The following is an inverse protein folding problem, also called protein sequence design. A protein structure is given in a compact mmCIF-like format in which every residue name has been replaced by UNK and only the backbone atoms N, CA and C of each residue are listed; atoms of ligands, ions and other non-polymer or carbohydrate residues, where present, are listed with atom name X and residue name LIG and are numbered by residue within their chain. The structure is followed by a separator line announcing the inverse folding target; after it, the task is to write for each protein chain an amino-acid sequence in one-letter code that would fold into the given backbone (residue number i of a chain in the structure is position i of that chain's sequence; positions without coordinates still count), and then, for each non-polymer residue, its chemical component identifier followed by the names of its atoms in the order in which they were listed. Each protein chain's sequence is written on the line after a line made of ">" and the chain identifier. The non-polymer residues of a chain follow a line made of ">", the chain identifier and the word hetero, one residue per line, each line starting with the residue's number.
data_IF_110530519758
#
_entry.id   IF_110530519758
#
_cell.length_a   1.000
_cell.length_b   1.000
_cell.length_c   1.000
_cell.angle_alpha   90.00
_cell.angle_beta   90.00
_cell.angle_gamma   90.00
#
_symmetry.space_group_name_H-M   'P 1'
#
loop_
_entity.id
_entity.type
_entity.pdbx_description
1 polymer ?
#
# COMPACT_ATOMS: atom_id res chain seq x y z
N UNK A 1 -0.56 28.96 -20.58
CA UNK A 1 -1.43 27.42 -20.18
C UNK A 1 -0.94 27.13 -18.98
N UNK A 2 -2.19 27.03 -18.60
CA UNK A 2 -2.44 26.50 -16.95
C UNK A 2 -1.88 25.26 -16.88
N UNK A 3 -0.28 25.05 -16.20
CA UNK A 3 0.43 23.50 -15.88
C UNK A 3 -0.26 23.27 -14.55
N UNK A 4 -1.72 22.41 -14.82
CA UNK A 4 -2.09 21.97 -13.72
C UNK A 4 -0.89 20.61 -12.88
N UNK A 5 -1.07 20.97 -11.72
CA UNK A 5 -0.03 19.99 -10.88
C UNK A 5 -0.56 18.86 -11.09
N UNK A 6 0.37 17.38 -10.96
CA UNK A 6 -0.06 15.50 -11.54
C UNK A 6 -0.88 15.45 -9.97
N UNK A 7 -1.93 14.96 -10.29
CA UNK A 7 -2.97 14.57 -9.01
C UNK A 7 -2.42 13.25 -8.75
N UNK A 8 -2.40 13.37 -7.27
CA UNK A 8 -2.03 11.99 -6.60
C UNK A 8 -2.83 10.86 -7.12
N UNK A 9 -1.92 9.34 -6.68
CA UNK A 9 -2.05 8.30 -7.29
C UNK A 9 -3.40 7.75 -6.52
N UNK A 10 -2.96 7.96 -5.11
CA UNK A 10 -4.14 7.22 -4.31
C UNK A 10 -5.43 7.85 -4.29
N UNK A 11 -5.47 9.16 -4.76
CA UNK A 11 -7.05 9.60 -5.06
C UNK A 11 -8.19 9.08 -5.92
N UNK A 12 -6.91 8.05 -6.89
CA UNK A 12 -7.80 6.72 -7.75
C UNK A 12 -7.68 5.51 -7.35
N UNK A 13 -6.57 5.25 -6.93
CA UNK A 13 -6.32 3.73 -6.58
C UNK A 13 -7.06 3.34 -4.87
N UNK A 14 -6.99 4.18 -3.81
CA UNK A 14 -7.97 3.86 -2.53
C UNK A 14 -9.38 3.49 -2.43
N UNK A 15 -10.08 4.49 -3.58
CA UNK A 15 -11.48 3.94 -3.53
C UNK A 15 -11.59 2.94 -3.97
N UNK A 16 -10.69 2.44 -5.16
CA UNK A 16 -10.79 1.40 -6.17
C UNK A 16 -10.36 0.22 -5.52
N UNK A 17 -9.50 0.27 -4.81
CA UNK A 17 -9.20 -1.07 -3.60
C UNK A 17 -10.03 -1.54 -2.61
N UNK A 18 -10.98 -0.53 -2.47
CA UNK A 18 -11.65 -0.46 -1.02
C UNK A 18 -12.49 -1.04 -1.82
N UNK A 19 -13.28 -0.78 -2.75
CA UNK A 19 -14.45 -1.34 -3.28
C UNK A 19 -14.40 -2.74 -4.02
N UNK A 20 -13.13 -3.05 -4.50
CA UNK A 20 -12.60 -4.24 -4.89
C UNK A 20 -12.47 -4.89 -3.64
N UNK A 21 -11.87 -4.56 -2.76
CA UNK A 21 -11.63 -5.22 -0.94
C UNK A 21 -13.24 -6.31 -0.76
N UNK A 22 -14.29 -4.68 -0.86
CA UNK A 22 -15.87 -4.79 -0.39
C UNK A 22 -16.48 -5.48 -0.95
N UNK A 23 -16.24 -5.98 -2.23
CA UNK A 23 -16.72 -6.99 -3.29
C UNK A 23 -15.90 -8.62 -3.28
N UNK A 24 -14.89 -8.35 -3.03
CA UNK A 24 -14.29 -9.83 -3.39
C UNK A 24 -14.10 -10.56 -2.02
N UNK A 25 -14.25 -10.05 -1.02
CA UNK A 25 -13.92 -10.53 0.57
C UNK A 25 -15.31 -11.74 0.64
N UNK A 26 -16.19 -10.97 0.61
CA UNK A 26 -17.93 -11.66 1.16
C UNK A 26 -17.81 -12.36 -0.27
N UNK A 27 -17.61 -12.48 -1.15
CA UNK A 27 -17.48 -13.14 -2.80
C UNK A 27 -16.83 -14.12 -2.30
N UNK A 28 -15.50 -14.44 -1.92
CA UNK A 28 -14.80 -15.52 -1.69
C UNK A 28 -14.72 -16.14 -0.67
N UNK A 29 -15.75 -15.58 0.66
CA UNK A 29 -15.62 -16.12 1.55
C UNK A 29 -17.02 -16.65 1.74
N UNK A 30 -18.35 -16.37 1.15
CA UNK A 30 -19.53 -17.21 0.79
C UNK A 30 -19.34 -18.14 -0.30
N UNK A 31 -18.38 -17.88 -1.10
CA UNK A 31 -18.25 -19.06 -2.33
C UNK A 31 -17.37 -20.45 -1.14
N UNK A 32 -16.29 -20.28 -0.47
CA UNK A 32 -15.48 -20.97 0.25
C UNK A 32 -17.09 -21.64 0.99
N UNK A 33 -17.53 -20.82 1.48
CA UNK A 33 -18.88 -21.93 2.24
C UNK A 33 -19.85 -22.17 1.90
N UNK A 34 -20.04 -22.42 0.69
CA UNK A 34 -20.74 -22.95 -0.29
C UNK A 34 -22.27 -22.18 -0.65
N UNK A 35 -22.03 -21.12 -0.17
CA UNK A 35 -23.27 -20.38 -0.31
C UNK A 35 -23.85 -19.87 -1.74
N UNK A 36 -22.89 -19.84 -2.24
CA UNK A 36 -23.33 -19.80 -4.04
C UNK A 36 -22.03 -19.68 -4.60
N UNK A 37 -22.23 -19.98 -6.00
CA UNK A 37 -21.30 -20.02 -6.53
C UNK A 37 -19.81 -18.72 -7.10
N UNK A 38 -18.87 -19.39 -6.87
CA UNK A 38 -17.62 -17.96 -7.30
C UNK A 38 -17.06 -18.23 -8.87
N UNK A 39 -16.19 -17.44 -9.11
CA UNK A 39 -14.97 -17.54 -10.29
C UNK A 39 -14.28 -18.40 -9.45
N UNK A 40 -13.34 -19.00 -9.79
CA UNK A 40 -12.17 -20.45 -9.62
C UNK A 40 -11.31 -20.11 -8.61
N UNK A 41 -11.05 -18.65 -9.17
CA UNK A 41 -9.49 -17.86 -8.16
C UNK A 41 -9.98 -17.43 -6.88
N UNK A 42 -11.00 -17.45 -6.28
CA UNK A 42 -11.85 -17.06 -5.39
C UNK A 42 -12.31 -18.17 -4.24
N UNK A 43 -12.69 -19.61 -5.14
CA UNK A 43 -13.30 -20.88 -4.42
C UNK A 43 -12.37 -21.15 -2.95
N UNK A 44 -10.92 -20.84 -3.21
CA UNK A 44 -9.54 -21.16 -2.04
C UNK A 44 -8.96 -20.67 -1.08
N UNK A 45 -8.95 -20.92 -0.23
CA UNK A 45 -8.48 -20.04 0.70
C UNK A 45 -6.73 -19.05 0.16
N UNK A 46 -5.91 -19.61 -0.65
CA UNK A 46 -4.99 -19.01 -0.81
C UNK A 46 -5.27 -18.22 -2.13
N UNK A 47 -6.08 -18.54 -2.70
CA UNK A 47 -7.08 -17.47 -3.50
C UNK A 47 -7.42 -16.31 -3.41
N UNK A 48 -8.20 -16.33 -2.17
CA UNK A 48 -8.37 -14.90 -1.33
C UNK A 48 -7.33 -14.26 -0.75
N UNK A 49 -6.19 -15.24 0.07
CA UNK A 49 -4.66 -14.55 0.47
C UNK A 49 -4.31 -13.63 -0.56
N UNK A 50 -4.15 -14.64 -1.95
CA UNK A 50 -4.10 -13.60 -3.13
C UNK A 50 -4.38 -12.27 -3.15
N UNK A 51 -5.78 -12.51 -3.77
CA UNK A 51 -6.58 -11.31 -3.79
C UNK A 51 -6.25 -9.79 -2.79
N UNK A 52 -6.57 -10.61 -1.41
CA UNK A 52 -5.88 -9.49 -0.35
C UNK A 52 -4.71 -8.88 -0.48
N UNK A 53 -3.61 -9.64 -0.53
CA UNK A 53 -2.14 -9.28 -0.71
C UNK A 53 -1.85 -8.53 -2.05
N UNK A 54 -2.14 -9.48 -3.01
CA UNK A 54 -1.61 -8.60 -4.10
C UNK A 54 -2.49 -8.02 -5.17
N UNK A 55 -3.89 -8.42 -4.94
CA UNK A 55 -5.17 -7.57 -5.23
C UNK A 55 -4.99 -6.02 -4.78
N UNK A 56 -5.48 -6.00 -3.55
CA UNK A 56 -5.60 -4.66 -2.58
C UNK A 56 -4.65 -4.33 -1.82
N UNK A 57 -3.89 -4.98 -1.06
CA UNK A 57 -2.61 -4.32 0.00
C UNK A 57 -2.13 -3.71 -0.97
N UNK A 58 -1.05 -4.37 -2.10
CA UNK A 58 -0.41 -3.80 -2.89
C UNK A 58 -0.84 -2.77 -3.80
N UNK A 59 -2.20 -2.53 -4.07
CA UNK A 59 -2.24 -1.50 -4.72
C UNK A 59 -2.64 0.14 -4.30
N UNK A 60 -2.91 -0.63 -2.69
CA UNK A 60 -3.27 0.44 -1.53
C UNK A 60 -1.42 1.10 -1.11
N UNK A 61 -0.57 0.44 -1.28
CA UNK A 61 1.01 0.58 -0.92
C UNK A 61 1.62 1.43 -2.31
N UNK A 62 1.21 0.63 -2.88
CA UNK A 62 1.73 1.45 -4.31
C UNK A 62 1.15 3.34 -4.55
N UNK A 63 -0.36 2.89 -4.29
CA UNK A 63 -0.91 4.56 -4.16
C UNK A 63 -0.29 5.38 -3.09
N UNK A 64 0.18 5.22 -2.15
CA UNK A 64 0.53 5.69 -1.06
C UNK A 64 2.00 5.86 -1.41
N UNK A 65 2.84 5.20 -1.78
CA UNK A 65 4.16 5.55 -2.30
C UNK A 65 4.32 6.29 -3.70
N UNK A 66 3.37 5.80 -4.17
CA UNK A 66 3.73 6.66 -5.57
C UNK A 66 3.81 8.49 -5.73
N UNK A 67 3.13 8.92 -4.97
CA UNK A 67 2.63 10.71 -4.89
C UNK A 67 2.06 10.63 -6.05
N UNK A 68 2.26 12.19 -6.75
CA UNK A 68 1.93 13.57 -7.93
C UNK A 68 2.23 11.82 -9.07
N UNK A 69 1.16 11.62 -9.70
CA UNK A 69 1.55 11.26 -11.06
C UNK A 69 1.11 11.28 -11.94
N UNK A 70 1.64 11.42 -13.45
CA UNK A 70 0.84 11.63 -14.47
C UNK A 70 -0.40 11.00 -14.84
N UNK A 71 -1.68 11.32 -14.55
CA UNK A 71 -3.38 10.72 -15.49
C UNK A 71 -2.79 9.36 -16.01
N UNK A 72 -1.55 9.69 -17.24
CA UNK A 72 -1.73 8.24 -17.80
C UNK A 72 -0.92 7.11 -17.39
N UNK A 73 -0.50 7.29 -16.58
CA UNK A 73 0.34 6.24 -15.67
C UNK A 73 -0.76 5.92 -14.93
N UNK A 74 -1.23 6.74 -13.85
CA UNK A 74 -2.40 5.93 -12.80
C UNK A 74 -3.34 5.32 -14.13
N UNK A 75 -3.94 5.72 -15.14
CA UNK A 75 -4.85 4.75 -15.81
C UNK A 75 -4.31 3.76 -16.13
N UNK A 76 -3.28 3.76 -16.75
CA UNK A 76 -2.29 2.54 -17.49
C UNK A 76 -1.90 1.22 -16.38
N UNK A 77 -2.01 1.83 -15.17
CA UNK A 77 -1.44 0.73 -14.34
C UNK A 77 -2.95 0.43 -13.51
N UNK A 78 -3.86 1.03 -13.15
CA UNK A 78 -5.35 0.50 -13.15
C UNK A 78 -5.32 -0.18 -13.88
N UNK A 79 -5.92 -0.01 -15.16
CA UNK A 79 -6.35 -0.85 -16.33
C UNK A 79 -5.50 -2.65 -15.92
N UNK A 80 -4.20 -2.46 -16.00
CA UNK A 80 -3.48 -3.75 -16.00
C UNK A 80 -3.66 -4.58 -14.79
N UNK A 81 -4.05 -3.65 -13.46
CA UNK A 81 -4.20 -3.97 -12.35
C UNK A 81 -5.77 -4.72 -12.72
N UNK A 82 -6.80 -4.23 -13.32
CA UNK A 82 -8.06 -4.83 -13.60
C UNK A 82 -8.01 -5.72 -14.88
N UNK A 83 -6.60 -6.62 -15.59
CA UNK A 83 -6.47 -7.08 -16.28
C UNK A 83 -6.07 -8.32 -15.47
N UNK A 84 -5.46 -7.91 -14.79
CA UNK A 84 -4.15 -9.16 -13.31
C UNK A 84 -5.82 -9.82 -12.65
N UNK A 85 -6.13 -8.96 -12.24
CA UNK A 85 -7.89 -9.48 -11.40
C UNK A 85 -8.21 -10.26 -12.19
N UNK A 86 -8.89 -10.09 -13.33
CA UNK A 86 -10.07 -10.55 -13.86
C UNK A 86 -9.55 -12.25 -14.24
N UNK A 87 -7.71 -12.05 -15.20
CA UNK A 87 -7.87 -12.78 -15.48
C UNK A 87 -7.30 -14.03 -14.18
N UNK A 88 -7.05 -13.84 -12.63
CA UNK A 88 -6.51 -14.34 -12.03
C UNK A 88 -8.30 -15.40 -11.24
N UNK A 89 -9.70 -14.47 -11.33
CA UNK A 89 -10.42 -14.80 -11.47
C UNK A 89 -11.18 -15.98 -12.07
N UNK A 90 -10.49 -16.24 -13.29
CA UNK A 90 -11.02 -17.22 -13.91
C UNK A 90 -10.13 -17.90 -14.77
N UNK A 91 -8.92 -18.00 -14.54
CA UNK A 91 -8.06 -18.87 -14.44
C UNK A 91 -6.34 -18.81 -13.57
N UNK A 92 -6.54 -19.03 -12.58
CA UNK A 92 -5.25 -18.32 -11.57
C UNK A 92 -3.93 -19.34 -11.98
N UNK A 93 -4.53 -20.89 -12.58
CA UNK A 93 -3.16 -21.67 -12.61
C UNK A 93 -2.94 -21.22 -13.78
N UNK A 94 -3.36 -20.44 -14.93
CA UNK A 94 -2.87 -20.51 -16.26
C UNK A 94 -1.54 -19.73 -16.30
N UNK A 95 -0.67 -20.05 -17.13
CA UNK A 95 0.75 -19.60 -17.51
C UNK A 95 0.54 -17.75 -17.84
N UNK A 96 -0.48 -17.54 -18.44
CA UNK A 96 -0.57 -16.09 -18.71
C UNK A 96 -1.16 -15.97 -17.85
N UNK A 97 -1.84 -15.97 -17.09
CA UNK A 97 -2.34 -15.22 -15.63
C UNK A 97 -1.03 -14.86 -14.65
N UNK A 98 0.18 -15.83 -14.69
CA UNK A 98 1.07 -16.31 -13.76
C UNK A 98 1.82 -14.71 -14.09
N UNK A 99 1.83 -14.72 -15.70
CA UNK A 99 3.12 -13.58 -16.87
C UNK A 99 2.64 -12.47 -16.31
N UNK A 100 1.04 -12.04 -16.14
CA UNK A 100 0.47 -10.59 -16.17
C UNK A 100 0.31 -10.28 -14.91
N UNK A 101 -0.11 -11.16 -13.89
CA UNK A 101 0.35 -10.93 -12.32
C UNK A 101 1.82 -10.60 -11.70
N UNK A 102 2.71 -11.28 -12.70
CA UNK A 102 4.57 -10.45 -12.18
C UNK A 102 4.78 -9.74 -12.52
N UNK A 103 4.65 -9.31 -14.30
CA UNK A 103 4.59 -8.05 -14.77
C UNK A 103 3.79 -6.74 -14.13
N UNK A 104 2.86 -6.95 -13.20
CA UNK A 104 1.98 -6.09 -12.73
C UNK A 104 2.82 -5.70 -11.44
N UNK A 105 3.49 -6.79 -10.71
CA UNK A 105 4.10 -6.57 -9.53
C UNK A 105 5.32 -6.16 -9.76
N UNK A 106 5.90 -6.28 -11.02
CA UNK A 106 7.38 -6.03 -11.11
C UNK A 106 7.55 -4.37 -11.78
N UNK A 107 6.39 -3.91 -12.42
CA UNK A 107 6.10 -2.47 -12.76
C UNK A 107 5.75 -1.95 -11.92
N UNK A 108 5.48 -1.80 -10.47
CA UNK A 108 5.09 -1.28 -9.20
C UNK A 108 6.78 -1.07 -8.69
N UNK A 109 7.26 -2.61 -8.17
CA UNK A 109 8.39 -2.48 -7.89
C UNK A 109 9.29 -1.78 -8.74
N UNK A 110 9.27 -2.04 -9.81
CA UNK A 110 10.64 -1.03 -10.80
C UNK A 110 10.47 0.68 -10.63
N UNK A 111 9.62 0.83 -10.42
CA UNK A 111 9.00 2.22 -10.58
C UNK A 111 9.21 2.67 -9.14
N UNK A 112 8.90 2.12 -8.08
CA UNK A 112 8.64 2.55 -6.82
C UNK A 112 10.28 2.35 -6.05
N UNK A 113 10.58 1.24 -5.79
CA UNK A 113 11.64 0.65 -5.21
C UNK A 113 12.89 1.52 -5.25
N UNK A 114 13.36 1.82 -6.56
CA UNK A 114 14.55 2.74 -6.10
C UNK A 114 14.40 4.64 -6.10
N UNK A 115 13.17 4.71 -5.98
CA UNK A 115 12.43 6.14 -5.05
C UNK A 115 12.96 6.02 -3.56
N UNK A 116 13.13 4.60 -3.32
CA UNK A 116 13.78 4.59 -1.60
C UNK A 116 14.66 3.99 -1.60
N UNK A 117 15.33 3.48 -2.33
CA UNK A 117 16.43 2.74 -2.72
C UNK A 117 17.78 3.69 -2.20
N UNK A 118 17.19 4.43 -3.62
CA UNK A 118 18.53 5.62 -4.19
C UNK A 118 18.74 7.42 -3.69
N UNK A 119 16.90 7.32 -3.54
CA UNK A 119 17.22 8.71 -2.77
C UNK A 119 16.71 9.04 -1.48
N UNK A 120 16.86 8.07 -0.40
CA UNK A 120 16.82 7.63 0.99
C UNK A 120 17.84 8.09 1.66
N UNK A 121 18.25 9.39 2.11
CA UNK A 121 19.51 9.69 3.24
C UNK A 121 19.67 8.63 4.37
N UNK A 122 18.85 8.40 4.62
CA UNK A 122 18.32 7.50 5.96
C UNK A 122 18.42 5.93 5.49
N UNK A 123 18.76 4.64 6.22
CA UNK A 123 18.51 3.73 6.47
C UNK A 123 17.08 3.34 6.37
N UNK A 124 16.53 3.67 7.48
CA UNK A 124 15.40 3.09 7.61
C UNK A 124 14.33 3.82 6.38
N UNK A 125 14.88 4.82 5.78
CA UNK A 125 13.78 4.64 4.51
C UNK A 125 14.14 3.76 3.64
N UNK A 126 15.07 3.39 3.79
CA UNK A 126 15.45 2.11 2.78
C UNK A 126 14.77 1.09 2.56
N UNK A 127 14.34 0.48 3.94
CA UNK A 127 13.75 -0.52 3.94
C UNK A 127 12.61 -1.07 3.36
N UNK A 128 11.50 0.31 3.20
CA UNK A 128 10.27 -0.03 2.27
C UNK A 128 10.59 -0.43 0.97
N UNK A 129 11.94 0.47 0.24
CA UNK A 129 12.75 -0.13 -1.27
C UNK A 129 12.54 -1.65 -1.02
N UNK A 130 13.32 -2.16 -0.20
CA UNK A 130 13.74 -3.86 0.46
C UNK A 130 12.33 -4.16 0.61
N UNK A 131 11.35 -3.98 1.21
CA UNK A 131 9.90 -4.49 1.21
C UNK A 131 9.09 -4.57 0.10
N UNK A 132 9.37 -3.97 -1.05
CA UNK A 132 8.82 -4.00 -1.98
C UNK A 132 9.05 -4.48 -3.10
N UNK A 133 10.55 -5.02 -3.02
CA UNK A 133 11.61 -5.57 -3.59
C UNK A 133 10.66 -7.13 -3.20
N UNK A 134 10.75 -7.53 -1.45
CA UNK A 134 10.65 -8.79 -0.66
C UNK A 134 8.90 -9.25 -1.28
N UNK A 135 7.97 -8.36 -1.49
CA UNK A 135 6.63 -8.76 -2.10
C UNK A 135 6.98 -8.98 -3.36
N UNK A 136 7.24 -8.51 -4.22
CA UNK A 136 7.83 -8.90 -5.48
C UNK A 136 8.09 -10.43 -5.96
N UNK A 137 9.30 -10.44 -4.91
CA UNK A 137 9.84 -12.18 -4.68
C UNK A 137 8.73 -12.75 -4.33
N UNK A 138 8.03 -12.76 -3.43
CA UNK A 138 6.96 -13.48 -2.86
C UNK A 138 5.69 -13.25 -3.95
N UNK A 139 5.63 -12.40 -4.35
CA UNK A 139 4.66 -12.66 -6.15
C UNK A 139 5.22 -13.83 -6.97
N UNK A 140 6.17 -13.70 -7.22
CA UNK A 140 7.21 -14.58 -8.01
C UNK A 140 6.99 -15.87 -7.80
N UNK A 141 7.41 -15.98 -6.36
CA UNK A 141 7.44 -17.49 -5.63
C UNK A 141 6.23 -18.07 -5.52
N UNK A 142 4.93 -17.24 -5.31
CA UNK A 142 3.48 -17.59 -5.44
C UNK A 142 2.88 -18.05 -6.44
N UNK A 143 3.34 -17.60 -7.62
CA UNK A 143 3.00 -17.86 -9.49
C UNK A 143 3.49 -19.06 -9.05
N UNK A 144 5.20 -19.48 -9.28
CA UNK A 144 5.69 -20.45 -9.45
C UNK A 144 5.10 -21.47 -8.65
N UNK A 145 4.85 -21.34 -7.06
CA UNK A 145 4.11 -22.65 -6.88
C UNK A 145 2.72 -22.95 -7.57
N UNK A 146 1.94 -22.03 -7.64
CA UNK A 146 0.80 -22.29 -8.98
C UNK A 146 1.35 -23.49 -9.84
N UNK A 147 2.28 -22.79 -10.62
CA UNK A 147 2.50 -23.78 -11.95
C UNK A 147 3.15 -24.99 -12.06
N UNK A 148 4.09 -25.38 -10.36
CA UNK A 148 4.30 -26.82 -10.18
C UNK A 148 3.79 -27.34 -9.06
N UNK A 149 3.93 -28.96 -9.41
CA UNK A 149 2.76 -30.07 -8.81
C UNK A 149 3.33 -30.14 -7.63
N UNK A 150 3.39 -28.65 -6.73
CA UNK A 150 4.26 -28.62 -5.53
C UNK A 150 2.90 -28.58 -4.76
N UNK A 151 3.15 -29.37 -3.09
CA UNK A 151 2.32 -29.45 -2.41
C UNK A 151 1.43 -27.88 -2.49
N UNK A 152 0.24 -27.68 -1.75
CA UNK A 152 -0.12 -26.27 -1.31
C UNK A 152 0.05 -25.54 -0.11
N UNK A 153 1.16 -26.07 0.69
CA UNK A 153 1.65 -25.47 1.72
C UNK A 153 3.03 -24.33 0.94
N UNK A 154 3.55 -24.67 0.25
CA UNK A 154 4.17 -24.04 -0.97
C UNK A 154 3.70 -22.25 -1.07
N UNK A 155 2.45 -22.23 -1.68
CA UNK A 155 1.47 -21.02 -1.88
C UNK A 155 1.36 -20.26 -0.46
N UNK A 156 1.08 -21.43 0.30
CA UNK A 156 0.49 -20.41 1.46
C UNK A 156 1.89 -20.14 2.32
N UNK A 157 3.09 -20.48 2.26
CA UNK A 157 4.27 -20.17 2.36
C UNK A 157 4.43 -18.47 1.98
N UNK A 158 4.69 -18.49 0.73
CA UNK A 158 4.85 -17.09 0.07
C UNK A 158 3.64 -15.71 0.45
N UNK A 159 2.47 -16.89 0.59
CA UNK A 159 1.47 -15.38 1.05
C UNK A 159 1.99 -14.90 2.64
N UNK A 160 2.23 -15.76 3.33
CA UNK A 160 2.62 -15.68 4.69
C UNK A 160 4.09 -15.01 5.09
N UNK A 161 4.62 -14.96 3.85
CA UNK A 161 5.73 -14.09 3.96
C UNK A 161 5.34 -12.83 3.21
N UNK A 162 4.73 -12.45 2.40
CA UNK A 162 4.39 -11.33 2.11
C UNK A 162 3.53 -10.47 3.32
N UNK A 163 2.94 -10.82 4.35
CA UNK A 163 1.65 -10.75 5.12
C UNK A 163 2.70 -10.17 6.27
N UNK A 164 3.87 -11.18 6.61
CA UNK A 164 4.92 -10.07 7.32
C UNK A 164 5.67 -9.26 6.60
N UNK A 165 5.90 -8.86 5.11
CA UNK A 165 6.66 -7.99 4.57
C UNK A 165 5.29 -6.84 4.55
N UNK A 166 4.42 -6.91 4.50
CA UNK A 166 3.19 -5.90 5.11
C UNK A 166 2.94 -5.46 6.34
N UNK A 167 3.05 -6.13 7.50
CA UNK A 167 3.18 -6.02 8.57
C UNK A 167 4.30 -4.63 8.69
N UNK A 168 5.72 -5.46 8.36
CA UNK A 168 6.71 -4.72 8.73
C UNK A 168 6.47 -3.18 8.30
N UNK A 169 6.05 -3.34 6.55
CA UNK A 169 5.58 -1.98 6.26
C UNK A 169 4.84 -0.97 6.88
N UNK A 170 3.71 -1.77 7.57
CA UNK A 170 2.55 -1.27 8.33
C UNK A 170 2.90 -0.56 9.53
N UNK A 171 3.70 -1.26 10.16
CA UNK A 171 4.65 -0.76 11.37
C UNK A 171 5.62 -0.11 11.38
N UNK A 172 6.75 0.10 10.19
CA UNK A 172 7.33 1.19 9.62
C UNK A 172 6.36 2.68 9.54
N UNK A 173 5.57 2.42 8.93
CA UNK A 173 4.61 3.79 8.07
C UNK A 173 3.91 4.45 8.97
N UNK A 174 3.40 3.55 10.04
CA UNK A 174 2.72 4.01 11.48
C UNK A 174 3.23 4.94 12.16
N UNK A 175 4.53 3.91 12.68
CA UNK A 175 5.77 4.60 13.38
C UNK A 175 6.49 6.26 13.03
N UNK A 176 6.24 6.44 11.49
CA UNK A 176 6.32 7.74 10.82
C UNK A 176 5.69 8.65 11.03
N UNK A 177 4.19 8.53 10.90
CA UNK A 177 3.19 9.11 11.48
C UNK A 177 3.35 9.61 12.91
N UNK A 178 3.08 8.94 13.68
CA UNK A 178 2.89 9.46 15.16
C UNK A 178 4.39 9.82 15.54
N UNK A 179 5.73 9.83 15.16
CA UNK A 179 6.65 10.46 15.17
C UNK A 179 6.34 11.96 14.85
N UNK A 180 5.61 12.37 13.46
CA UNK A 180 5.41 13.47 13.12
C UNK A 180 5.01 14.53 13.54
N UNK A 181 3.57 13.98 14.44
CA UNK A 181 2.73 14.16 14.61
C UNK A 181 3.54 14.61 16.52
N UNK A 182 3.92 13.82 16.96
CA UNK A 182 4.47 14.35 18.60
C UNK A 182 5.42 15.59 18.36
N UNK A 183 6.21 15.25 17.55
CA UNK A 183 7.51 16.28 17.01
C UNK A 183 6.45 17.74 17.12
N UNK A 184 5.98 17.74 16.64
CA UNK A 184 4.49 19.24 15.96
C UNK A 184 4.05 19.65 17.07
N UNK A 185 3.65 18.86 18.31
CA UNK A 185 2.89 18.86 19.36
C UNK A 185 3.91 19.75 20.39
N UNK A 186 5.26 19.00 20.32
CA UNK A 186 6.31 19.27 21.19
C UNK A 186 6.95 20.60 21.04
N UNK A 187 7.06 20.98 19.36
CA UNK A 187 7.16 22.40 19.26
C UNK A 187 6.37 23.43 19.29
N UNK A 188 5.08 23.21 19.02
CA UNK A 188 3.93 23.99 19.61
C UNK A 188 4.00 24.04 20.75
N UNK A 189 5.01 24.88 21.82
CA UNK A 189 5.07 25.30 22.81
C UNK A 189 4.20 27.00 22.93
N UNK A 190 3.19 27.22 23.58
CA UNK A 190 2.72 27.92 23.99
C UNK A 190 3.61 29.30 24.12
N UNK A 191 4.45 30.69 23.40
CA UNK A 191 4.30 31.77 23.43
C UNK A 191 4.11 31.74 24.86
N UNK A 192 5.10 32.13 26.13
CA UNK A 192 4.21 32.48 26.95
C UNK A 192 4.35 34.23 27.04
N UNK A 193 2.88 34.70 26.78
CA UNK A 193 2.71 36.08 26.58
C UNK A 193 3.52 36.53 27.61
N UNK A 194 4.27 37.08 27.30
CA UNK A 194 5.35 38.21 28.42
C UNK A 194 4.18 39.54 28.40
N UNK A 195 2.96 39.75 28.75
CA UNK A 195 2.33 40.51 29.34
C UNK A 195 2.33 41.20 30.38
N UNK A 196 3.79 40.60 31.12
CA UNK A 196 3.43 41.73 32.63
C UNK A 196 3.73 42.92 32.43
N UNK A 197 2.49 43.81 32.36
CA UNK A 197 2.50 44.83 31.97
C UNK A 197 2.50 45.14 33.70
N UNK A 198 4.18 45.95 33.91
CA UNK A 198 4.46 47.00 35.13
C UNK A 198 3.53 47.87 35.14
N UNK A 199 2.20 48.08 35.96
CA UNK A 199 1.60 49.37 36.05
C UNK A 199 2.29 49.58 37.23
N UNK A 200 3.26 51.06 37.15
CA UNK A 200 3.86 51.75 38.05
C UNK A 200 3.11 52.89 37.90
N UNK A 201 2.37 52.42 38.91
CA UNK A 201 1.59 54.26 39.92
C UNK A 201 2.31 54.56 40.04
N UNK A 202 2.83 55.76 39.63
CA UNK A 202 3.59 56.74 40.30
C UNK A 202 2.33 57.44 41.77
N UNK A 203 3.01 57.15 42.84
CA UNK A 203 2.42 58.36 43.69
C UNK A 203 3.40 59.22 44.00
N UNK A 204 2.75 60.56 43.40
CA UNK A 204 2.73 62.05 43.40
C UNK A 204 2.49 62.66 44.84
N UNK A 205 2.93 62.53 45.95
CA UNK A 205 2.42 63.16 47.23
C UNK A 205 2.84 64.97 46.80
N UNK A 206 2.36 65.74 47.25
CA UNK A 206 2.49 67.22 47.34
C UNK A 206 2.16 67.29 48.44
N UNK A 207 3.17 68.00 49.65
CA UNK A 207 3.12 68.89 50.33
C UNK A 207 2.74 70.44 49.87
#
# INVERSE_FOLDING_TARGET
>A
MMVTKPPFAHTYWFPLAALYSALTLPLSVGGQLGWFTVPIGLQYAWGHGHEMIFGFALIVIAGYLAGPQPKSYIFTVLGLWLVVRLSFWVAPISLVTAVINIAFVATLVWKLSPIFLRTAKKWRNKSAGFVLVGLGIAALGFHLAMQSNQPDDWRLRFLLEAVLLLSILMFYMGGRIIWSRNFRIATRRPTADSTLSTSRTGNTVAV
#
